data_IF_913614947574
#
_entry.id   IF_913614947574
#
_cell.length_a   1.000
_cell.length_b   1.000
_cell.length_c   1.000
_cell.angle_alpha   90.00
_cell.angle_beta   90.00
_cell.angle_gamma   90.00
#
_symmetry.space_group_name_H-M   'P 1'
#
loop_
_entity.id
_entity.type
_entity.pdbx_description
1 polymer ?
#
# COMPACT_ATOMS: atom_id res chain seq x y z
N UNK A 1 -16.52 26.36 -13.51
CA UNK A 1 -16.10 25.87 -14.93
C UNK A 1 -16.53 24.74 -15.09
N UNK A 2 -17.15 24.20 -16.29
CA UNK A 2 -17.49 23.09 -15.77
C UNK A 2 -16.88 21.66 -17.19
N UNK A 3 -16.34 20.87 -16.21
CA UNK A 3 -15.15 19.87 -17.09
C UNK A 3 -15.91 18.68 -18.42
N UNK A 4 -15.58 19.48 -19.25
CA UNK A 4 -15.79 18.50 -20.50
C UNK A 4 -15.16 16.81 -20.12
N UNK A 5 -16.21 16.32 -20.19
CA UNK A 5 -16.02 14.97 -19.67
C UNK A 5 -15.97 14.37 -21.13
N UNK A 6 -14.33 13.69 -20.75
CA UNK A 6 -13.46 13.19 -22.61
C UNK A 6 -14.36 12.71 -23.27
N UNK A 7 -14.16 12.34 -24.42
CA UNK A 7 -14.97 11.60 -25.50
C UNK A 7 -14.94 10.33 -25.46
N UNK A 8 -13.64 9.85 -24.31
CA UNK A 8 -13.10 8.50 -23.90
C UNK A 8 -14.07 8.05 -22.77
N UNK A 9 -14.58 8.98 -22.15
CA UNK A 9 -15.56 8.63 -20.96
C UNK A 9 -17.05 7.81 -21.36
N UNK A 10 -17.63 8.55 -22.35
CA UNK A 10 -18.74 8.41 -23.23
C UNK A 10 -18.55 7.00 -23.74
N UNK A 11 -17.33 7.01 -24.62
CA UNK A 11 -17.00 5.48 -25.50
C UNK A 11 -16.78 4.43 -23.94
N UNK A 12 -16.32 4.38 -23.19
CA UNK A 12 -16.17 3.91 -22.36
C UNK A 12 -17.37 3.47 -21.42
N UNK A 13 -18.17 4.32 -20.97
CA UNK A 13 -19.42 4.05 -20.42
C UNK A 13 -20.35 3.11 -21.43
N UNK A 14 -20.27 3.51 -22.54
CA UNK A 14 -21.39 2.81 -23.84
C UNK A 14 -21.14 0.89 -23.81
N UNK A 15 -19.65 0.91 -23.56
CA UNK A 15 -18.93 -0.10 -23.77
C UNK A 15 -18.97 -1.11 -22.61
N UNK A 16 -19.28 -0.08 -21.55
CA UNK A 16 -19.48 -1.11 -20.17
C UNK A 16 -20.62 -1.56 -19.92
N UNK A 17 -21.48 -0.52 -20.52
CA UNK A 17 -23.39 -0.49 -20.56
C UNK A 17 -23.61 -2.06 -21.42
N UNK A 18 -22.82 -2.30 -22.63
CA UNK A 18 -23.04 -3.65 -23.35
C UNK A 18 -22.44 -4.85 -22.96
N UNK A 19 -21.61 -4.49 -21.88
CA UNK A 19 -20.66 -5.85 -21.43
C UNK A 19 -21.41 -5.83 -19.88
N UNK A 20 -21.78 -5.06 -19.43
CA UNK A 20 -21.86 -5.50 -17.60
C UNK A 20 -24.14 -6.07 -18.12
N UNK A 21 -24.69 -5.61 -18.73
CA UNK A 21 -25.98 -5.81 -19.08
C UNK A 21 -26.53 -7.13 -19.05
N UNK A 22 -25.34 -7.31 -19.93
CA UNK A 22 -26.43 -9.28 -20.22
C UNK A 22 -25.69 -10.09 -19.01
N UNK A 23 -24.15 -9.48 -18.67
CA UNK A 23 -23.39 -10.09 -17.79
C UNK A 23 -24.82 -10.01 -16.67
N UNK A 24 -25.12 -9.19 -16.23
CA UNK A 24 -26.35 -9.18 -15.02
C UNK A 24 -27.64 -9.91 -15.39
N UNK A 25 -27.88 -9.67 -16.93
CA UNK A 25 -29.51 -10.67 -17.02
C UNK A 25 -29.21 -11.60 -17.04
N UNK A 26 -28.21 -12.36 -17.45
CA UNK A 26 -27.80 -13.82 -17.67
C UNK A 26 -27.25 -14.37 -17.30
N UNK A 27 -26.10 -14.22 -16.55
CA UNK A 27 -25.45 -14.64 -15.28
C UNK A 27 -24.28 -15.65 -16.14
N UNK A 28 -24.16 -15.12 -17.80
CA UNK A 28 -23.18 -15.71 -18.57
C UNK A 28 -22.30 -14.75 -18.33
N UNK A 29 -20.66 -15.08 -18.45
CA UNK A 29 -20.18 -13.54 -18.48
C UNK A 29 -19.41 -13.74 -19.87
N UNK A 30 -19.69 -12.36 -20.71
CA UNK A 30 -19.11 -12.59 -22.10
C UNK A 30 -17.52 -12.54 -22.20
N UNK A 31 -16.83 -11.93 -21.04
CA UNK A 31 -15.70 -11.62 -21.34
C UNK A 31 -14.81 -12.57 -21.69
N UNK A 32 -14.62 -13.65 -21.43
CA UNK A 32 -14.23 -14.70 -22.31
C UNK A 32 -13.82 -14.52 -23.64
N UNK A 33 -14.84 -14.46 -24.60
CA UNK A 33 -15.01 -13.52 -25.93
C UNK A 33 -14.47 -12.49 -26.31
N UNK A 34 -14.44 -11.21 -24.84
CA UNK A 34 -13.46 -10.23 -25.10
C UNK A 34 -12.75 -10.27 -25.01
N UNK A 35 -11.90 -11.57 -24.59
CA UNK A 35 -10.37 -11.90 -24.34
C UNK A 35 -9.74 -12.50 -25.56
N UNK A 36 -10.02 -12.89 -26.72
CA UNK A 36 -10.55 -12.95 -27.67
C UNK A 36 -9.86 -12.25 -28.43
N UNK A 37 -10.96 -10.87 -28.59
CA UNK A 37 -11.21 -9.65 -29.32
C UNK A 37 -9.67 -8.89 -28.52
N UNK A 38 -9.35 -9.21 -27.63
CA UNK A 38 -8.02 -8.44 -27.13
C UNK A 38 -6.89 -9.10 -27.73
N UNK A 39 -6.74 -10.05 -27.96
CA UNK A 39 -6.00 -10.75 -28.52
C UNK A 39 -4.89 -9.61 -30.06
N UNK A 40 -4.67 -8.89 -29.47
CA UNK A 40 -4.51 -7.78 -30.84
C UNK A 40 -3.22 -7.27 -29.47
N UNK A 41 -1.62 -7.04 -29.91
CA UNK A 41 -0.59 -6.63 -29.25
C UNK A 41 -0.45 -5.77 -29.47
N UNK A 42 -1.10 -4.43 -28.65
CA UNK A 42 -0.54 -2.90 -28.50
C UNK A 42 -0.40 -3.07 -27.37
N UNK A 43 1.13 -2.83 -27.30
CA UNK A 43 1.39 -1.70 -26.15
C UNK A 43 0.95 -1.17 -24.91
N UNK A 44 1.31 -1.95 -23.98
CA UNK A 44 1.05 -1.13 -22.31
C UNK A 44 -0.18 -0.94 -21.36
N UNK A 45 -0.94 -2.71 -21.34
CA UNK A 45 -1.52 -2.51 -19.83
C UNK A 45 -1.10 -2.79 -18.62
N UNK A 46 -0.49 -1.81 -18.37
CA UNK A 46 -0.32 -1.85 -16.55
C UNK A 46 -1.67 -1.19 -15.93
N UNK A 47 -3.11 -1.10 -16.12
CA UNK A 47 -4.07 -1.25 -15.40
C UNK A 47 -4.65 -2.15 -15.59
N UNK A 48 -4.78 -3.11 -14.64
CA UNK A 48 -5.91 -4.21 -14.35
C UNK A 48 -7.45 -3.61 -15.22
N UNK A 49 -8.07 -3.51 -15.45
CA UNK A 49 -9.36 -3.08 -16.19
C UNK A 49 -10.50 -3.18 -15.68
N UNK A 50 -10.84 -2.03 -14.74
CA UNK A 50 -12.02 -1.55 -13.89
C UNK A 50 -12.85 -2.30 -13.49
N UNK A 51 -13.51 -3.32 -14.66
CA UNK A 51 -14.18 -3.74 -14.19
C UNK A 51 -13.92 -5.20 -13.82
N UNK A 52 -12.48 -5.54 -13.54
CA UNK A 52 -12.20 -6.73 -12.58
C UNK A 52 -12.04 -6.30 -11.27
N UNK A 53 -11.59 -5.01 -11.14
CA UNK A 53 -11.50 -4.69 -9.61
C UNK A 53 -13.39 -4.00 -8.81
N UNK A 54 -14.01 -4.06 -9.75
CA UNK A 54 -15.54 -4.06 -9.87
C UNK A 54 -16.10 -5.34 -9.28
N UNK A 55 -15.28 -6.83 -9.72
CA UNK A 55 -15.44 -7.90 -9.18
C UNK A 55 -15.13 -8.42 -8.11
N UNK A 56 -13.63 -7.52 -7.34
CA UNK A 56 -13.25 -7.74 -6.32
C UNK A 56 -14.36 -7.16 -4.97
N UNK A 57 -14.25 -5.78 -5.47
CA UNK A 57 -15.03 -4.95 -5.08
C UNK A 57 -16.62 -5.44 -4.66
N UNK A 58 -17.43 -6.20 -5.56
CA UNK A 58 -18.65 -6.69 -5.18
C UNK A 58 -18.45 -7.75 -4.49
N UNK A 59 -17.26 -8.86 -4.75
CA UNK A 59 -17.61 -9.82 -3.68
C UNK A 59 -17.19 -9.61 -2.22
N UNK A 60 -15.83 -8.31 -1.60
CA UNK A 60 -15.52 -8.07 -0.94
C UNK A 60 -17.56 -7.48 0.37
N UNK A 61 -17.87 -6.40 -0.88
CA UNK A 61 -19.28 -5.89 -0.30
C UNK A 61 -20.31 -7.47 0.02
N UNK A 62 -20.36 -8.61 -0.99
CA UNK A 62 -21.03 -10.02 -0.32
C UNK A 62 -20.68 -10.47 0.68
N UNK A 63 -19.61 -9.96 1.61
CA UNK A 63 -18.60 -10.34 2.43
C UNK A 63 -18.74 -9.73 3.59
N UNK A 64 -20.03 -7.96 3.36
CA UNK A 64 -20.39 -7.47 4.24
C UNK A 64 -19.27 -6.10 4.34
N UNK A 65 -18.18 -5.69 3.42
CA UNK A 65 -17.58 -4.72 4.09
C UNK A 65 -18.09 -3.29 3.25
N UNK A 66 -17.93 -2.45 3.64
CA UNK A 66 -17.35 -0.97 2.58
C UNK A 66 -16.12 -0.98 1.95
N UNK A 67 -16.31 -1.20 0.45
CA UNK A 67 -14.79 -0.96 -0.17
C UNK A 67 -15.03 0.27 -1.21
N UNK A 68 -13.78 0.58 -0.75
CA UNK A 68 -13.61 1.87 -1.47
C UNK A 68 -12.26 1.56 -2.67
N UNK A 69 -12.36 1.80 -3.79
CA UNK A 69 -11.53 1.66 -5.17
C UNK A 69 -11.01 2.69 -5.75
N UNK A 70 -9.90 3.47 -5.34
CA UNK A 70 -9.58 4.64 -5.89
C UNK A 70 -8.61 4.35 -6.91
N UNK A 71 -9.16 5.68 -8.10
CA UNK A 71 -8.19 5.49 -9.40
C UNK A 71 -7.04 6.39 -8.83
N UNK A 72 -5.58 5.67 -9.02
CA UNK A 72 -4.45 6.37 -8.38
C UNK A 72 -3.40 6.38 -9.71
N UNK A 73 -3.08 7.39 -9.33
CA UNK A 73 -1.86 7.78 -10.60
C UNK A 73 -0.54 7.05 -10.39
N UNK A 74 -0.44 5.61 -11.57
CA UNK A 74 1.03 5.24 -12.01
C UNK A 74 1.94 5.50 -13.23
N UNK A 75 3.10 5.05 -13.14
CA UNK A 75 4.33 4.86 -14.22
C UNK A 75 3.15 4.30 -15.02
N UNK A 76 3.19 5.30 -16.93
CA UNK A 76 4.27 6.26 -16.50
C UNK A 76 3.38 7.80 -16.51
N UNK A 77 2.28 7.66 -16.25
CA UNK A 77 1.82 8.95 -16.17
C UNK A 77 2.08 9.74 -14.68
N UNK A 78 2.82 8.83 -14.00
CA UNK A 78 3.27 9.38 -12.68
C UNK A 78 4.38 8.49 -12.04
N UNK A 79 5.16 9.21 -11.26
CA UNK A 79 5.78 8.39 -10.26
C UNK A 79 5.75 8.16 -9.21
N UNK A 80 6.24 7.21 -8.37
CA UNK A 80 6.54 7.42 -6.59
C UNK A 80 5.59 8.08 -5.72
N UNK A 81 6.19 9.10 -5.95
CA UNK A 81 6.29 10.57 -5.16
C UNK A 81 4.67 10.59 -5.43
N UNK A 82 3.84 11.22 -6.40
CA UNK A 82 2.21 11.36 -6.96
C UNK A 82 1.68 10.68 -6.73
N UNK A 83 1.90 9.01 -6.43
CA UNK A 83 1.07 7.92 -6.25
C UNK A 83 0.81 7.97 -4.75
N UNK A 84 1.65 8.29 -3.70
CA UNK A 84 1.71 8.28 -2.42
C UNK A 84 0.95 9.66 -1.87
N UNK A 85 1.12 11.19 -3.02
CA UNK A 85 0.39 11.45 -3.13
C UNK A 85 -1.34 11.27 -3.11
N UNK A 86 -1.36 10.78 -4.48
CA UNK A 86 -2.97 10.35 -4.78
C UNK A 86 -3.07 9.50 -3.41
N UNK A 87 -2.67 8.51 -2.91
CA UNK A 87 -3.20 7.84 -1.77
C UNK A 87 -3.38 8.07 -0.38
N UNK A 88 -2.72 9.20 -0.42
CA UNK A 88 -3.25 10.02 0.74
C UNK A 88 -4.41 10.37 0.73
N UNK A 89 -5.11 11.57 -0.24
CA UNK A 89 -5.74 12.24 -0.61
C UNK A 89 -6.94 11.13 -0.30
N UNK A 90 -6.84 10.11 -1.49
CA UNK A 90 -7.89 9.10 -0.98
C UNK A 90 -8.27 8.64 0.47
N UNK A 91 -7.36 8.33 1.76
CA UNK A 91 -7.38 7.73 2.95
C UNK A 91 -7.98 9.06 3.61
N UNK A 92 -7.43 10.41 3.37
CA UNK A 92 -8.10 11.32 3.50
C UNK A 92 -9.84 11.57 3.92
N UNK A 93 -10.06 11.37 2.55
CA UNK A 93 -11.43 11.11 1.98
C UNK A 93 -11.98 10.17 2.33
N UNK A 94 -11.68 8.78 3.13
CA UNK A 94 -12.22 8.09 3.47
C UNK A 94 -12.68 7.75 4.49
N UNK A 95 -11.73 8.39 5.51
CA UNK A 95 -11.81 8.97 6.74
C UNK A 95 -12.77 9.83 7.28
N UNK A 96 -12.93 11.06 6.19
CA UNK A 96 -13.74 12.07 6.24
C UNK A 96 -14.93 11.62 6.02
N UNK A 97 -15.59 10.56 5.21
CA UNK A 97 -16.51 10.38 4.22
C UNK A 97 -17.16 8.82 4.33
N UNK A 98 -16.65 7.28 4.59
CA UNK A 98 -16.86 6.47 4.55
C UNK A 98 -17.83 6.32 5.67
N UNK A 99 -18.15 6.97 6.50
CA UNK A 99 -19.43 7.06 7.49
C UNK A 99 -20.90 7.06 6.27
N UNK A 100 -20.83 8.34 5.40
CA UNK A 100 -22.21 8.02 4.82
C UNK A 100 -22.22 6.88 3.86
N UNK A 101 -21.81 6.36 3.60
CA UNK A 101 -21.73 4.97 2.65
C UNK A 101 -21.84 3.77 3.81
N UNK A 102 -22.39 3.83 4.83
CA UNK A 102 -22.34 2.39 5.76
C UNK A 102 -20.69 1.90 6.59
N UNK A 103 -19.95 2.82 5.87
CA UNK A 103 -18.50 2.07 6.41
C UNK A 103 -18.39 2.77 7.66
N UNK A 104 -17.31 1.87 8.92
CA UNK A 104 -16.86 2.57 10.16
C UNK A 104 -15.32 3.29 10.51
N UNK A 105 -15.57 4.54 10.57
CA UNK A 105 -14.25 5.45 10.39
C UNK A 105 -12.81 4.75 11.38
N UNK A 106 -13.49 4.15 12.20
CA UNK A 106 -12.58 3.39 13.76
C UNK A 106 -12.11 1.82 12.52
N UNK A 107 -12.65 1.48 11.57
CA UNK A 107 -12.33 0.12 11.44
C UNK A 107 -12.02 0.16 9.65
N UNK A 108 -10.85 1.27 9.59
CA UNK A 108 -10.29 1.24 8.05
C UNK A 108 -9.13 0.24 7.94
N UNK A 109 -9.40 -0.36 7.08
CA UNK A 109 -8.19 -1.44 6.35
C UNK A 109 -7.45 -1.11 5.40
N UNK A 110 -6.73 -1.35 4.78
CA UNK A 110 -5.88 -0.65 3.47
C UNK A 110 -5.66 -2.07 2.71
N UNK A 111 -5.79 -2.51 1.93
CA UNK A 111 -5.17 -4.05 0.81
C UNK A 111 -4.74 -3.33 -0.37
N UNK A 112 -3.79 -3.98 -0.66
CA UNK A 112 -3.05 -3.86 -2.01
C UNK A 112 -2.41 -5.17 -2.41
N UNK A 113 -2.11 -5.02 -4.17
CA UNK A 113 -1.75 -6.04 -4.40
C UNK A 113 -0.69 -5.66 -5.16
N UNK A 114 0.93 -6.25 -5.77
CA UNK A 114 1.60 -6.05 -6.12
C UNK A 114 2.26 -4.63 -5.55
N UNK A 115 2.30 -3.93 -7.14
CA UNK A 115 2.88 -2.35 -7.08
C UNK A 115 1.97 -1.66 -5.97
N UNK A 116 0.43 -2.05 -5.10
CA UNK A 116 -0.18 -1.09 -5.01
C UNK A 116 0.29 -1.83 -3.37
N UNK A 117 0.66 -2.65 -3.29
CA UNK A 117 1.09 -3.29 -1.63
C UNK A 117 2.44 -2.64 -1.63
N UNK A 118 3.13 -2.72 -2.61
CA UNK A 118 3.76 -1.60 -2.07
C UNK A 118 3.85 -0.12 -1.47
N UNK A 119 3.17 0.30 -2.71
CA UNK A 119 2.73 1.94 -1.85
C UNK A 119 1.94 2.31 -1.17
N UNK A 120 1.19 0.88 -0.51
CA UNK A 120 0.37 1.17 0.62
C UNK A 120 1.47 1.35 1.96
N UNK A 121 2.34 -0.15 1.66
CA UNK A 121 3.44 -0.20 2.45
C UNK A 121 4.03 1.28 2.92
N UNK A 122 4.63 1.54 1.72
CA UNK A 122 5.80 2.99 1.53
C UNK A 122 5.10 3.97 2.01
N UNK A 123 3.88 4.48 2.04
CA UNK A 123 3.09 5.47 2.12
C UNK A 123 3.02 5.43 4.23
N UNK A 124 2.70 4.50 4.35
CA UNK A 124 3.12 4.26 6.26
C UNK A 124 4.10 4.01 6.63
N UNK A 125 5.24 3.28 5.64
CA UNK A 125 6.70 3.18 6.76
C UNK A 125 6.95 4.59 5.94
N UNK A 126 6.70 5.34 5.84
CA UNK A 126 7.20 6.89 5.49
C UNK A 126 6.50 7.96 6.63
N UNK A 127 5.33 7.97 6.48
CA UNK A 127 4.60 8.54 7.87
C UNK A 127 5.13 8.13 9.45
N UNK A 128 5.16 6.57 9.74
CA UNK A 128 6.29 5.88 10.49
C UNK A 128 7.03 6.29 11.19
N UNK A 129 8.15 6.49 10.52
CA UNK A 129 9.78 6.53 10.42
C UNK A 129 9.64 8.40 10.48
N UNK A 130 9.12 9.44 9.80
CA UNK A 130 9.08 10.24 9.66
C UNK A 130 8.65 11.29 11.01
N UNK A 131 7.73 10.39 11.62
CA UNK A 131 6.83 11.21 13.09
C UNK A 131 7.68 10.00 13.70
N UNK A 132 8.35 9.45 14.21
CA UNK A 132 9.32 8.42 15.30
C UNK A 132 9.97 9.24 15.94
N UNK A 133 10.86 9.86 15.32
CA UNK A 133 11.63 10.93 15.71
C UNK A 133 11.15 12.30 16.54
N UNK A 134 10.22 12.81 16.33
CA UNK A 134 9.57 13.69 17.16
C UNK A 134 8.37 13.13 18.26
N UNK A 135 7.81 11.90 17.98
CA UNK A 135 7.26 11.53 19.12
C UNK A 135 7.89 10.91 20.19
N UNK A 136 9.39 11.10 20.16
CA UNK A 136 10.37 10.92 21.46
C UNK A 136 10.54 12.19 22.46
N UNK A 137 9.23 12.13 22.96
CA UNK A 137 8.52 12.66 23.95
C UNK A 137 10.28 12.60 25.11
N UNK A 138 10.58 13.35 25.01
CA UNK A 138 12.05 12.97 26.24
C UNK A 138 11.12 13.77 27.52
N UNK A 139 10.66 12.27 27.92
CA UNK A 139 10.42 12.39 29.59
C UNK A 139 10.85 12.99 30.41
N UNK A 140 11.03 14.26 30.49
CA UNK A 140 11.20 15.44 31.63
C UNK A 140 10.91 14.74 33.20
N UNK A 141 11.71 14.26 33.69
CA UNK A 141 11.18 14.42 35.22
C UNK A 141 10.33 15.68 35.36
N UNK A 142 9.32 15.65 35.90
CA UNK A 142 8.70 16.18 36.61
C UNK A 142 8.83 17.10 38.06
N UNK A 143 10.20 17.29 37.53
CA UNK A 143 10.67 18.17 39.14
C UNK A 143 10.03 18.84 39.54
N UNK A 144 9.09 19.04 40.68
CA UNK A 144 8.16 20.16 41.23
C UNK A 144 8.45 21.73 41.36
N UNK A 145 7.49 22.39 40.80
CA UNK A 145 7.21 23.70 40.52
C UNK A 145 8.31 24.82 41.50
N UNK A 146 9.04 25.28 40.69
CA UNK A 146 9.79 26.32 41.35
C UNK A 146 10.11 27.57 40.21
N UNK A 147 8.95 28.87 40.60
CA UNK A 147 9.14 29.86 39.75
C UNK A 147 10.15 30.81 40.06
N UNK A 148 11.48 30.84 39.13
CA UNK A 148 11.82 32.14 38.72
C UNK A 148 12.09 32.67 37.80
N UNK A 149 12.21 33.83 36.85
CA UNK A 149 11.87 34.40 35.89
C UNK A 149 13.60 34.01 35.02
N UNK A 150 14.13 33.31 35.44
CA UNK A 150 16.03 33.54 35.02
C UNK A 150 16.07 32.26 33.96
N UNK A 151 14.76 31.34 33.98
CA UNK A 151 14.94 29.96 33.07
C UNK A 151 14.74 29.54 31.68
N UNK A 152 13.96 30.78 31.22
CA UNK A 152 13.65 30.86 29.67
C UNK A 152 14.98 30.52 28.74
N UNK A 153 15.42 31.52 28.80
CA UNK A 153 17.45 30.95 27.81
C UNK A 153 17.84 29.15 27.94
N UNK A 154 17.98 29.42 29.46
CA UNK A 154 18.62 27.68 29.67
C UNK A 154 17.70 26.63 29.08
N UNK A 155 16.50 26.75 29.44
CA UNK A 155 15.36 25.69 28.54
C UNK A 155 15.49 26.22 27.10
N UNK A 156 15.97 27.33 26.64
CA UNK A 156 15.86 26.97 25.08
C UNK A 156 17.01 26.62 24.58
N UNK A 157 18.06 27.02 25.51
CA UNK A 157 19.33 26.01 24.57
C UNK A 157 19.68 24.38 24.63
N UNK A 158 18.83 24.30 25.76
CA UNK A 158 18.49 22.96 26.08
C UNK A 158 17.93 21.75 24.99
N UNK A 159 17.13 22.98 24.69
CA UNK A 159 15.83 22.12 23.88
C UNK A 159 16.62 22.10 22.13
N UNK A 160 17.77 23.18 22.03
CA UNK A 160 18.26 22.96 20.76
C UNK A 160 19.53 21.96 20.84
N UNK A 161 20.17 21.66 22.45
CA UNK A 161 21.18 21.07 21.50
C UNK A 161 20.48 19.09 22.18
N UNK A 162 19.04 19.13 22.87
CA UNK A 162 18.42 17.76 23.03
C UNK A 162 18.11 17.61 21.26
N UNK A 163 17.45 18.18 20.44
CA UNK A 163 17.03 18.25 18.97
C UNK A 163 18.00 18.16 18.40
N UNK A 164 18.92 18.52 18.15
CA UNK A 164 21.08 18.37 17.70
C UNK A 164 21.08 16.77 17.47
N UNK A 165 21.06 16.66 19.23
CA UNK A 165 21.76 14.96 19.67
C UNK A 165 20.47 14.43 18.90
N UNK A 166 19.18 14.09 18.86
CA UNK A 166 18.31 13.92 17.95
C UNK A 166 18.87 13.23 16.49
N UNK A 167 19.00 14.39 16.09
CA UNK A 167 19.21 14.77 14.72
C UNK A 167 20.79 14.09 14.62
N UNK A 168 21.48 14.03 15.13
CA UNK A 168 22.84 13.40 14.91
C UNK A 168 22.78 11.74 15.22
N UNK A 169 21.57 10.92 16.03
CA UNK A 169 21.26 9.80 16.02
C UNK A 169 20.22 9.46 15.03
N UNK A 170 19.87 10.43 13.80
CA UNK A 170 19.17 9.37 12.76
C UNK A 170 20.28 9.42 11.45
N UNK A 171 19.93 7.50 11.06
CA UNK A 171 21.27 7.32 10.12
C UNK A 171 20.97 8.41 8.91
N UNK A 172 22.27 8.72 8.13
CA UNK A 172 22.29 9.47 7.07
C UNK A 172 21.03 9.67 5.96
N UNK A 173 20.89 8.34 5.74
CA UNK A 173 20.01 7.27 4.99
C UNK A 173 18.71 7.95 5.15
N UNK A 174 18.35 8.48 6.52
CA UNK A 174 16.60 8.69 6.73
C UNK A 174 16.34 10.12 6.74
N UNK A 175 17.58 11.01 6.75
CA UNK A 175 17.73 12.70 6.74
C UNK A 175 16.90 12.84 5.29
N UNK A 176 16.82 12.19 4.28
CA UNK A 176 16.44 12.57 3.66
C UNK A 176 14.40 12.21 3.20
N UNK A 177 14.19 11.27 4.28
CA UNK A 177 12.73 10.69 4.00
C UNK A 177 12.20 11.82 4.52
N UNK A 178 10.78 12.11 3.82
CA UNK A 178 10.00 13.21 3.89
C UNK A 178 8.81 12.53 3.74
N UNK A 179 7.63 12.91 4.34
CA UNK A 179 5.80 12.60 4.08
C UNK A 179 5.53 13.91 2.71
N UNK A 180 5.49 12.41 1.96
CA UNK A 180 4.46 13.43 0.38
C UNK A 180 3.51 13.89 0.85
N UNK A 181 3.28 15.44 0.71
CA UNK A 181 1.97 16.25 1.42
C UNK A 181 2.23 16.06 2.87
N UNK A 182 2.76 17.10 3.64
CA UNK A 182 2.50 16.37 5.25
C UNK A 182 1.42 17.14 5.64
N UNK A 183 0.59 17.99 4.71
CA UNK A 183 -0.69 18.62 5.19
C UNK A 183 -1.45 17.87 4.58
N UNK A 184 -1.48 16.44 4.13
CA UNK A 184 -2.22 15.31 4.45
C UNK A 184 -2.41 14.54 5.49
N UNK A 185 -3.72 14.78 6.57
CA UNK A 185 -3.29 13.49 7.54
C UNK A 185 -3.98 12.45 7.01
N UNK A 186 -3.27 11.18 7.60
CA UNK A 186 -3.77 10.12 7.24
C UNK A 186 -4.82 9.45 7.97
N UNK A 187 -5.97 8.96 8.56
CA UNK A 187 -6.88 8.28 9.56
C UNK A 187 -5.97 6.91 10.11
N UNK A 188 -6.59 6.85 11.14
CA UNK A 188 -5.95 5.63 11.81
C UNK A 188 -6.18 4.05 11.05
N UNK A 189 -5.54 3.25 10.48
CA UNK A 189 -5.58 1.98 9.65
C UNK A 189 -5.29 1.09 11.11
N UNK A 190 -6.80 0.25 10.89
CA UNK A 190 -6.68 -0.83 11.68
C UNK A 190 -6.10 -1.86 11.59
N UNK A 191 -6.09 -1.83 10.17
CA UNK A 191 -5.33 -2.88 10.04
C UNK A 191 -4.85 -3.29 8.01
N UNK A 192 -3.36 -3.77 7.80
CA UNK A 192 -2.67 -3.20 6.21
C UNK A 192 -3.08 -5.19 5.57
N UNK A 193 -3.43 -4.91 4.57
CA UNK A 193 -3.53 -5.94 4.20
C UNK A 193 -2.71 -6.34 2.62
N UNK A 194 -1.31 -6.71 2.54
CA UNK A 194 -0.42 -6.87 1.47
C UNK A 194 -0.05 -8.47 0.66
N UNK A 195 -0.45 -8.50 -0.68
CA UNK A 195 -0.93 -9.33 -0.89
C UNK A 195 0.37 -9.21 -2.81
N UNK A 196 1.10 -10.72 -2.24
CA UNK A 196 2.51 -10.28 -3.57
C UNK A 196 3.16 -8.84 -4.10
N UNK A 197 3.38 -8.30 -2.59
CA UNK A 197 4.14 -7.02 -2.63
C UNK A 197 5.35 -6.87 -2.36
N UNK A 198 5.99 -5.72 -3.42
CA UNK A 198 7.58 -5.79 -3.25
C UNK A 198 7.98 -4.67 -2.28
N UNK A 199 8.65 -5.07 -1.34
CA UNK A 199 9.23 -4.19 0.23
C UNK A 199 9.90 -3.68 -0.33
N UNK A 200 11.49 -4.67 -0.83
CA UNK A 200 12.59 -3.95 -1.20
C UNK A 200 12.77 -3.70 -2.28
N UNK A 201 12.46 -2.51 -3.37
CA UNK A 201 13.45 -1.89 -4.37
C UNK A 201 14.29 -2.54 -5.42
N UNK A 202 14.97 -2.55 -4.74
CA UNK A 202 16.75 -2.96 -5.25
C UNK A 202 16.72 -4.40 -5.18
N UNK A 203 16.38 -5.09 -4.09
CA UNK A 203 16.18 -6.63 -4.38
C UNK A 203 15.49 -7.13 -5.69
N UNK A 204 13.97 -6.24 -5.77
CA UNK A 204 12.99 -6.77 -6.61
C UNK A 204 13.51 -6.39 -8.02
N UNK A 205 14.40 -5.29 -8.14
CA UNK A 205 15.04 -5.06 -9.61
C UNK A 205 15.78 -5.94 -9.93
N UNK A 206 16.89 -6.63 -8.69
CA UNK A 206 17.70 -7.06 -8.93
C UNK A 206 17.64 -8.74 -9.96
N UNK A 207 16.15 -9.46 -9.14
CA UNK A 207 15.02 -10.10 -9.54
C UNK A 207 14.86 -10.16 -10.92
N UNK A 208 14.45 -8.46 -11.28
CA UNK A 208 13.93 -8.35 -12.66
C UNK A 208 14.89 -8.52 -13.86
N UNK A 209 16.07 -7.52 -13.32
CA UNK A 209 17.61 -7.97 -14.16
C UNK A 209 18.04 -9.15 -14.43
N UNK A 210 17.87 -10.24 -13.40
CA UNK A 210 18.07 -11.56 -13.35
C UNK A 210 17.30 -12.09 -14.57
N UNK A 211 16.29 -11.92 -14.49
CA UNK A 211 15.16 -12.81 -15.53
C UNK A 211 14.98 -11.58 -16.88
N UNK A 212 15.97 -10.86 -16.91
CA UNK A 212 15.94 -10.08 -18.20
C UNK A 212 14.82 -9.36 -18.65
N UNK A 213 13.85 -8.72 -17.82
CA UNK A 213 13.30 -8.22 -17.54
C UNK A 213 13.14 -6.63 -16.90
N UNK A 214 14.17 -5.97 -16.65
CA UNK A 214 14.91 -4.58 -15.74
C UNK A 214 14.37 -3.30 -16.91
N UNK A 215 13.94 -3.95 -18.79
CA UNK A 215 13.74 -2.36 -19.28
C UNK A 215 12.48 -2.15 -19.68
N UNK A 216 11.86 -3.72 -18.89
CA UNK A 216 10.63 -3.84 -19.63
C UNK A 216 9.41 -3.31 -17.97
N UNK A 217 10.18 -3.24 -17.03
CA UNK A 217 9.45 -3.11 -15.80
C UNK A 217 9.17 -2.32 -15.13
N UNK A 218 8.16 -1.54 -14.94
CA UNK A 218 7.69 -0.25 -14.02
C UNK A 218 8.63 0.32 -12.35
N UNK A 219 8.91 -0.89 -11.89
CA UNK A 219 9.49 -0.93 -10.66
C UNK A 219 10.23 0.39 -10.39
N UNK A 220 11.71 0.03 -11.32
CA UNK A 220 12.43 1.35 -11.18
C UNK A 220 12.18 2.22 -11.68
N UNK A 221 11.47 2.13 -13.08
CA UNK A 221 11.02 3.69 -13.31
C UNK A 221 9.93 4.23 -12.58
N UNK A 222 9.15 3.97 -11.93
CA UNK A 222 7.97 4.45 -10.60
C UNK A 222 9.08 4.96 -9.27
N UNK A 223 9.87 4.16 -9.40
CA UNK A 223 10.65 4.65 -7.92
C UNK A 223 11.63 5.55 -8.15
N UNK A 224 12.29 5.70 -9.26
CA UNK A 224 12.95 6.89 -9.57
C UNK A 224 14.52 6.29 -9.90
N UNK A 225 15.26 6.97 -10.99
CA UNK A 225 16.18 6.89 -12.41
C UNK A 225 17.44 6.22 -11.21
N UNK A 226 17.79 6.77 -10.26
CA UNK A 226 18.71 6.78 -9.02
C UNK A 226 18.85 5.73 -8.61
N UNK A 227 20.17 5.11 -7.87
CA UNK A 227 19.85 4.51 -6.84
C UNK A 227 19.10 4.45 -5.40
N UNK A 228 19.93 6.06 -5.12
CA UNK A 228 19.24 6.51 -4.36
C UNK A 228 17.76 6.56 -3.96
N UNK A 229 16.99 7.59 -5.34
CA UNK A 229 15.79 7.50 -5.23
C UNK A 229 15.26 6.43 -4.86
N UNK A 230 15.16 4.95 -5.63
CA UNK A 230 14.79 3.34 -5.03
C UNK A 230 14.88 3.12 -3.86
N UNK A 231 16.47 3.41 -3.38
CA UNK A 231 16.30 3.47 -1.63
C UNK A 231 15.36 3.92 -0.91
N UNK A 232 14.67 5.14 -1.28
CA UNK A 232 14.23 6.28 -0.62
C UNK A 232 12.74 5.45 -0.82
N UNK A 233 12.72 5.06 -2.04
CA UNK A 233 11.19 4.20 -1.85
C UNK A 233 11.01 3.17 -1.46
N UNK A 234 11.86 2.20 -1.59
CA UNK A 234 11.89 0.78 -0.55
C UNK A 234 12.04 1.11 0.53
N UNK A 235 10.39 0.38 0.77
CA UNK A 235 9.86 0.55 2.52
C UNK A 235 11.15 -0.68 3.50
N UNK A 236 11.39 -1.54 2.51
CA UNK A 236 12.14 -2.59 3.91
C UNK A 236 13.16 -1.74 4.07
N UNK A 237 14.14 -0.64 3.14
CA UNK A 237 14.94 -0.05 3.41
C UNK A 237 14.90 1.09 4.47
N UNK A 238 13.82 1.46 4.39
CA UNK A 238 12.99 2.46 5.36
C UNK A 238 12.84 1.45 6.81
N UNK A 239 12.18 0.75 6.90
CA UNK A 239 11.91 0.28 8.26
C UNK A 239 13.07 -0.07 8.52
N UNK A 240 14.26 -0.91 7.93
CA UNK A 240 15.30 -1.34 8.69
C UNK A 240 16.29 -0.08 9.33
N UNK A 241 16.59 0.64 8.27
CA UNK A 241 17.09 2.16 8.67
C UNK A 241 17.02 2.32 10.19
N UNK A 242 15.69 2.56 10.37
CA UNK A 242 14.61 2.78 11.66
C UNK A 242 14.16 2.28 12.72
N UNK A 243 14.72 0.55 12.19
CA UNK A 243 14.55 -0.47 13.08
C UNK A 243 14.79 0.13 14.61
N UNK A 244 15.77 1.00 14.74
CA UNK A 244 15.96 1.39 16.40
C UNK A 244 15.41 2.70 17.09
N UNK A 245 14.87 3.36 16.08
CA UNK A 245 14.26 4.62 16.58
C UNK A 245 12.76 4.49 16.21
N UNK A 246 11.95 4.17 15.24
CA UNK A 246 10.42 3.87 14.63
C UNK A 246 10.29 3.25 16.42
N UNK A 247 8.69 4.40 16.09
CA UNK A 247 7.80 3.95 17.32
C UNK A 247 7.03 2.99 16.35
N UNK A 248 6.61 1.85 17.25
CA UNK A 248 5.71 0.65 16.65
C UNK A 248 4.18 0.92 16.09
N UNK A 249 4.20 1.98 17.36
CA UNK A 249 2.81 2.44 17.69
C UNK A 249 1.90 3.25 16.29
N UNK A 250 2.58 3.95 15.41
CA UNK A 250 2.80 5.02 14.28
C UNK A 250 2.31 3.67 13.08
N UNK A 251 3.06 2.17 13.01
CA UNK A 251 2.13 1.00 12.30
C UNK A 251 0.95 0.45 12.43
N UNK A 252 0.00 0.33 11.50
CA UNK A 252 -0.92 -0.44 12.23
C UNK A 252 -0.74 -1.65 12.56
N UNK A 253 -1.62 -1.74 13.45
CA UNK A 253 -1.64 -2.60 15.00
C UNK A 253 -1.71 -4.04 14.16
N UNK A 254 -2.23 -4.63 13.17
CA UNK A 254 -1.99 -5.54 12.17
C UNK A 254 -1.62 -5.56 11.13
N UNK A 255 -0.55 -6.91 10.36
CA UNK A 255 -0.44 -6.27 8.92
C UNK A 255 -0.63 -7.75 8.65
N UNK A 256 -1.17 -8.67 7.77
CA UNK A 256 -1.04 -9.60 7.66
C UNK A 256 -0.68 -9.51 5.53
N UNK A 257 0.53 -10.41 5.31
CA UNK A 257 0.96 -10.73 4.16
C UNK A 257 0.28 -12.16 3.65
N UNK A 258 0.19 -11.87 2.50
CA UNK A 258 -0.41 -12.71 1.76
C UNK A 258 0.77 -13.15 0.77
N UNK A 259 1.19 -13.88 0.08
CA UNK A 259 2.12 -14.14 -0.72
C UNK A 259 2.06 -15.66 -1.44
N UNK A 260 2.71 -15.48 -3.02
CA UNK A 260 2.43 -17.19 -3.41
C UNK A 260 3.64 -17.66 -3.69
N UNK A 261 4.10 -18.87 -3.48
CA UNK A 261 5.30 -19.58 -2.89
C UNK A 261 5.60 -20.27 -4.23
N UNK A 262 5.10 -19.97 -5.97
CA UNK A 262 5.21 -20.08 -7.32
C UNK A 262 4.75 -18.42 -7.93
N UNK A 263 4.90 -17.65 -7.25
CA UNK A 263 5.04 -16.10 -7.62
C UNK A 263 6.02 -16.03 -8.28
N UNK A 264 6.25 -15.89 -9.37
CA UNK A 264 6.93 -15.89 -10.90
C UNK A 264 7.30 -14.12 -11.20
N UNK A 265 6.74 -13.44 -10.42
CA UNK A 265 6.93 -11.74 -10.33
C UNK A 265 7.16 -11.37 -9.45
N UNK A 266 7.44 -11.35 -8.26
CA UNK A 266 7.51 -11.25 -7.27
C UNK A 266 7.88 -12.34 -6.03
N UNK A 267 9.19 -12.25 -5.77
CA UNK A 267 9.65 -13.50 -4.90
C UNK A 267 9.06 -13.45 -3.40
N UNK A 268 8.34 -14.53 -2.89
CA UNK A 268 8.27 -15.12 -1.80
C UNK A 268 8.97 -13.89 -0.73
N UNK A 269 10.50 -14.49 -0.98
CA UNK A 269 11.33 -13.81 0.11
C UNK A 269 11.68 -11.92 0.40
N UNK A 270 10.92 -11.43 -0.47
CA UNK A 270 10.10 -9.98 -0.30
C UNK A 270 9.22 -9.89 0.97
N UNK A 271 8.11 -11.05 1.22
CA UNK A 271 6.85 -10.98 2.43
C UNK A 271 7.99 -11.66 3.11
N UNK A 272 8.80 -11.99 3.62
CA UNK A 272 9.60 -13.06 4.36
C UNK A 272 10.52 -11.97 5.06
N UNK A 273 11.36 -11.38 4.12
CA UNK A 273 12.16 -10.23 4.82
C UNK A 273 10.88 -9.10 5.70
N UNK A 274 10.07 -8.58 4.83
CA UNK A 274 8.99 -7.58 5.15
C UNK A 274 8.37 -7.93 6.53
N UNK A 275 8.57 -9.48 6.57
CA UNK A 275 7.31 -9.97 8.31
C UNK A 275 8.96 -9.51 8.92
N UNK A 276 10.03 -10.37 8.89
CA UNK A 276 11.26 -9.63 10.10
C UNK A 276 11.56 -8.76 10.52
N UNK A 277 11.60 -8.03 9.31
CA UNK A 277 11.45 -5.95 9.84
C UNK A 277 10.25 -5.40 10.74
N UNK A 278 9.34 -5.67 10.42
CA UNK A 278 7.97 -5.45 10.62
C UNK A 278 7.82 -6.17 12.75
N UNK A 279 8.46 -7.81 12.35
CA UNK A 279 8.41 -8.01 14.19
C UNK A 279 9.67 -7.23 14.57
N UNK A 280 10.52 -7.28 14.10
CA UNK A 280 12.17 -6.88 14.76
C UNK A 280 11.67 -4.97 14.88
N UNK A 281 10.75 -4.61 14.52
CA UNK A 281 10.51 -2.83 14.63
C UNK A 281 9.40 -2.93 16.16
N UNK A 282 8.68 -4.15 16.63
CA UNK A 282 8.07 -4.33 17.51
C UNK A 282 6.66 -4.01 17.73
N UNK A 283 6.05 -4.26 15.89
CA UNK A 283 4.81 -4.41 15.42
C UNK A 283 3.51 -5.34 15.75
N UNK A 284 2.58 -4.95 16.79
CA UNK A 284 2.04 -6.35 17.48
C UNK A 284 1.66 -7.20 16.86
N UNK A 285 1.22 -7.66 15.75
CA UNK A 285 0.56 -8.68 14.74
C UNK A 285 0.93 -8.39 13.45
N UNK A 286 1.94 -9.19 12.93
CA UNK A 286 2.53 -9.54 11.90
C UNK A 286 2.33 -11.14 11.24
N UNK A 287 1.23 -11.23 10.59
CA UNK A 287 1.25 -12.31 9.95
C UNK A 287 1.89 -12.91 8.43
N UNK A 288 2.25 -14.12 8.37
CA UNK A 288 2.42 -14.46 6.98
C UNK A 288 1.52 -15.52 6.39
N UNK A 289 0.67 -15.68 5.26
CA UNK A 289 0.56 -16.51 4.62
C UNK A 289 1.00 -16.73 3.11
N UNK A 290 2.14 -17.77 3.45
CA UNK A 290 2.35 -18.35 1.75
C UNK A 290 1.96 -19.30 1.34
N UNK A 291 1.20 -19.01 0.25
CA UNK A 291 0.71 -20.48 -0.59
C UNK A 291 1.52 -21.23 -1.32
N UNK A 292 1.94 -22.52 -1.07
CA UNK A 292 2.87 -23.14 -1.44
C UNK A 292 2.96 -23.08 -3.24
N UNK A 293 1.50 -23.25 -3.77
CA UNK A 293 1.33 -23.34 -5.40
C UNK A 293 0.70 -22.28 -6.02
N UNK A 294 0.81 -20.67 -4.74
CA UNK A 294 -0.30 -20.01 -5.56
C UNK A 294 0.67 -19.11 -6.64
N UNK A 295 0.29 -18.63 -8.02
CA UNK A 295 1.42 -17.31 -8.72
C UNK A 295 0.82 -16.15 -8.31
N UNK A 296 1.62 -15.01 -9.28
CA UNK A 296 0.94 -13.76 -8.41
C UNK A 296 -0.31 -13.17 -9.49
N UNK A 297 -0.88 -13.65 -10.18
CA UNK A 297 -1.81 -13.15 -11.17
C UNK A 297 -2.84 -14.14 -10.22
N UNK A 298 -3.03 -15.41 -9.89
CA UNK A 298 -3.73 -15.59 -9.04
C UNK A 298 -3.90 -15.11 -7.67
N UNK A 299 -2.67 -15.05 -6.85
CA UNK A 299 -3.04 -14.26 -5.74
C UNK A 299 -4.16 -13.36 -5.48
N UNK A 300 -4.53 -11.73 -6.71
CA UNK A 300 -5.93 -11.67 -6.71
C UNK A 300 -6.72 -12.04 -7.25
N UNK A 301 -6.72 -12.62 -8.28
CA UNK A 301 -7.99 -13.48 -9.58
C UNK A 301 -8.88 -14.25 -8.60
N UNK A 302 -7.99 -15.04 -7.31
CA UNK A 302 -8.84 -15.89 -6.36
C UNK A 302 -9.97 -15.02 -5.73
N UNK A 303 -9.74 -14.20 -5.47
CA UNK A 303 -11.24 -13.25 -4.71
C UNK A 303 -11.93 -12.10 -5.38
N UNK A 304 -11.80 -12.47 -7.27
CA UNK A 304 -12.82 -12.40 -8.28
C UNK A 304 -13.72 -12.98 -8.19
N UNK A 305 -14.98 -11.87 -8.24
CA UNK A 305 -16.47 -13.03 -8.87
C UNK A 305 -16.42 -13.71 -10.32
N UNK A 306 -16.38 -14.94 -10.23
CA UNK A 306 -16.87 -15.66 -11.13
C UNK A 306 -15.53 -16.10 -12.37
N UNK A 307 -14.37 -16.11 -11.55
CA UNK A 307 -13.29 -16.72 -12.31
C UNK A 307 -13.41 -18.61 -12.30
N UNK A 308 -12.29 -19.02 -12.77
CA UNK A 308 -12.82 -20.76 -13.14
C UNK A 308 -11.85 -20.93 -11.91
N UNK A 309 -12.00 -22.63 -12.00
CA UNK A 309 -11.51 -22.99 -10.96
C UNK A 309 -9.51 -23.79 -10.88
N UNK A 310 -9.46 -22.92 -12.08
CA UNK A 310 -7.85 -23.47 -12.33
C UNK A 310 -7.70 -21.96 -11.28
N UNK A 311 -8.10 -20.76 -11.54
CA UNK A 311 -7.47 -19.54 -10.79
C UNK A 311 -7.88 -19.80 -9.54
N UNK A 312 -8.57 -20.14 -8.95
CA UNK A 312 -9.51 -20.30 -7.76
C UNK A 312 -9.38 -21.53 -6.86
N UNK A 313 -8.14 -22.34 -6.67
CA UNK A 313 -7.50 -22.90 -5.65
C UNK A 313 -7.61 -22.58 -4.58
N UNK A 314 -7.11 -21.17 -4.08
CA UNK A 314 -7.30 -21.26 -2.46
C UNK A 314 -8.43 -20.14 -2.16
N UNK A 315 -8.90 -19.76 -2.71
CA UNK A 315 -9.90 -18.91 -2.90
C UNK A 315 -11.05 -18.92 -1.64
N UNK A 316 -10.96 -20.06 -1.05
CA UNK A 316 -11.87 -19.78 -0.08
C UNK A 316 -10.78 -19.74 1.42
N UNK A 317 -9.50 -20.42 1.06
CA UNK A 317 -8.78 -20.20 2.23
C UNK A 317 -8.31 -18.65 2.69
N UNK A 318 -8.20 -17.64 1.31
CA UNK A 318 -7.66 -16.64 0.99
C UNK A 318 -8.82 -15.72 1.70
N UNK A 319 -10.13 -16.12 1.27
CA UNK A 319 -11.19 -14.72 1.54
C UNK A 319 -11.56 -15.24 3.05
N UNK A 320 -11.39 -16.51 3.52
CA UNK A 320 -11.26 -16.90 5.16
C UNK A 320 -10.13 -16.08 5.93
N UNK A 321 -8.57 -15.80 5.41
CA UNK A 321 -8.09 -15.52 6.36
C UNK A 321 -8.24 -14.20 6.60
N UNK A 322 -8.58 -13.49 4.86
CA UNK A 322 -8.76 -11.91 5.18
C UNK A 322 -10.02 -12.04 6.02
N UNK A 323 -11.13 -12.56 6.42
CA UNK A 323 -12.58 -12.34 6.84
C UNK A 323 -11.84 -12.78 8.66
N UNK A 324 -11.16 -13.43 8.66
CA UNK A 324 -10.36 -13.57 10.20
C UNK A 324 -9.49 -12.29 10.61
N UNK A 325 -8.98 -11.92 9.41
CA UNK A 325 -8.35 -10.71 9.95
C UNK A 325 -8.75 -9.36 10.23
N UNK A 326 -10.02 -9.47 9.54
CA UNK A 326 -10.67 -7.96 9.25
C UNK A 326 -11.41 -8.17 11.02
N UNK A 327 -12.15 -9.19 11.41
CA UNK A 327 -12.60 -9.44 12.32
C UNK A 327 -12.59 -9.41 13.51
N UNK A 328 -10.81 -9.92 13.86
CA UNK A 328 -10.01 -9.55 14.90
C UNK A 328 -9.75 -8.10 15.09
#
# INVERSE_FOLDING_TARGET
MPRTQSRISRLVASFLRIVLVPTILFGVPLWPFLGLLCAVPFVGIITIPLFLLLSLALRFRRMGYCVVVPDISYFPAARMRASVIDLRLVLRWVGESCARYGGDPSRIHLMGHGLSAHLALLTLAQEAVVLSPSSGEVTFPSAAISSSPTNAQQHAVGREQSLANAEASIPNGLRRVEIYSPDVAIPPIAGLILVSGVSDVIKGFRNESDRGIEHLSVLRRACGPSHTACLLHSPAHLIYAAKNIVDASLFPPKILLIHGGKDSVVDVSQSTLLKTLLVGCGVGSVRLRAYKQLGHAEAIAAMFLGMGKAATRYQKQLLNDIADFVQQ
#
